data_IF_049828769998
#
_entry.id   IF_049828769998
#
_cell.length_a   1.000
_cell.length_b   1.000
_cell.length_c   1.000
_cell.angle_alpha   90.00
_cell.angle_beta   90.00
_cell.angle_gamma   90.00
#
_symmetry.space_group_name_H-M   'P 1'
#
loop_
_entity.id
_entity.type
_entity.pdbx_description
1 polymer ?
#
# COMPACT_ATOMS: atom_id res chain seq x y z
N UNK A 1 -9.40 -20.35 3.91
CA UNK A 1 -8.43 -19.98 3.96
C UNK A 1 -8.50 -18.44 2.74
N UNK A 2 -8.31 -17.03 3.08
CA UNK A 2 -8.19 -15.91 2.27
C UNK A 2 -6.90 -15.30 1.13
N UNK A 3 -7.32 -15.62 -0.11
CA UNK A 3 -5.91 -15.50 -0.63
C UNK A 3 -5.27 -13.76 -0.58
N UNK A 4 -5.89 -13.20 0.34
CA UNK A 4 -4.99 -11.97 0.69
C UNK A 4 -4.35 -12.17 1.07
N UNK A 5 -4.20 -13.19 2.39
CA UNK A 5 -2.90 -13.05 3.27
C UNK A 5 -1.81 -14.00 2.48
N UNK A 6 -2.26 -14.53 1.41
CA UNK A 6 -0.51 -15.30 0.77
C UNK A 6 0.03 -14.40 0.01
N UNK A 7 -0.53 -13.29 -0.46
CA UNK A 7 -0.11 -12.32 -1.78
C UNK A 7 0.93 -11.71 -1.05
N UNK A 8 1.80 -11.34 -1.81
CA UNK A 8 2.76 -10.40 -1.30
C UNK A 8 2.69 -9.30 -1.45
N UNK A 9 3.06 -8.61 -0.45
CA UNK A 9 2.96 -6.94 -0.37
C UNK A 9 3.69 -6.26 -1.61
N UNK A 10 4.74 -6.78 -2.31
CA UNK A 10 4.94 -6.26 -3.68
C UNK A 10 4.58 -6.40 -4.41
N UNK A 11 3.95 -7.74 -4.97
CA UNK A 11 2.39 -7.88 -5.56
C UNK A 11 1.01 -6.99 -5.48
N UNK A 12 1.02 -6.81 -4.46
CA UNK A 12 -0.43 -5.71 -4.06
C UNK A 12 -0.16 -4.27 -4.36
N UNK A 13 0.89 -3.67 -4.10
CA UNK A 13 1.25 -2.39 -3.54
C UNK A 13 1.73 -1.48 -4.78
N UNK A 14 1.71 -2.05 -5.76
CA UNK A 14 1.78 -1.23 -7.56
C UNK A 14 -0.38 -1.01 -7.46
N UNK A 15 -0.89 -1.52 -6.88
CA UNK A 15 -3.04 -1.68 -6.79
C UNK A 15 -3.19 -0.76 -5.85
N UNK A 16 -2.06 -0.57 -4.58
CA UNK A 16 -2.67 0.59 -3.54
C UNK A 16 -2.14 1.78 -3.92
N UNK A 17 -1.01 1.71 -4.54
CA UNK A 17 -0.36 3.04 -5.25
C UNK A 17 -1.56 3.80 -6.30
N UNK A 18 -2.16 2.74 -7.11
CA UNK A 18 -2.72 3.68 -8.42
C UNK A 18 -4.21 4.01 -7.56
N UNK A 19 -4.57 2.81 -6.66
CA UNK A 19 -5.72 3.42 -6.16
C UNK A 19 -5.67 4.52 -5.32
N UNK A 20 -4.88 5.03 -4.60
CA UNK A 20 -4.17 6.28 -4.17
C UNK A 20 -4.34 7.69 -4.46
N UNK A 21 -3.30 7.40 -6.04
CA UNK A 21 -3.61 8.27 -7.26
C UNK A 21 -4.91 8.68 -7.40
N UNK A 22 -5.47 7.64 -7.82
CA UNK A 22 -7.29 7.88 -8.31
C UNK A 22 -8.03 8.87 -7.22
N UNK A 23 -7.49 9.23 -6.13
CA UNK A 23 -7.99 9.55 -4.84
C UNK A 23 -7.13 10.55 -4.86
N UNK A 24 -6.63 11.31 -5.76
CA UNK A 24 -5.54 13.07 -5.46
C UNK A 24 -4.28 13.08 -4.87
N UNK A 25 -4.19 11.76 -4.31
CA UNK A 25 -3.02 11.41 -2.86
C UNK A 25 -2.29 10.94 -3.91
N UNK A 26 -0.66 11.68 -3.09
CA UNK A 26 0.89 10.75 -3.84
C UNK A 26 1.22 9.29 -3.13
N UNK A 27 1.82 8.77 -3.78
CA UNK A 27 3.03 7.82 -3.21
C UNK A 27 3.46 8.46 -2.25
N UNK A 28 3.98 9.28 -2.14
CA UNK A 28 5.00 9.70 -0.89
C UNK A 28 3.73 9.78 0.05
N UNK A 29 2.85 10.23 0.29
CA UNK A 29 1.84 10.00 1.03
C UNK A 29 1.54 9.19 2.02
N UNK A 30 1.18 7.96 0.59
CA UNK A 30 0.89 6.27 0.88
C UNK A 30 1.77 5.68 1.88
N UNK A 31 3.21 6.31 1.67
CA UNK A 31 4.23 5.58 2.18
C UNK A 31 4.67 5.98 3.12
N UNK A 32 4.04 7.39 3.59
CA UNK A 32 4.26 7.51 4.92
C UNK A 32 3.41 7.49 5.80
N UNK A 33 2.16 7.05 5.47
CA UNK A 33 0.89 6.45 6.30
C UNK A 33 1.20 4.88 6.64
N UNK A 34 1.75 3.90 5.37
CA UNK A 34 2.01 2.36 5.44
C UNK A 34 3.07 2.50 6.30
N UNK A 35 4.30 3.59 6.66
CA UNK A 35 5.17 3.92 7.47
C UNK A 35 4.61 3.98 8.90
N UNK A 36 3.94 4.64 9.03
CA UNK A 36 3.02 4.81 10.13
C UNK A 36 2.35 3.65 10.97
N UNK A 37 1.64 3.09 10.10
CA UNK A 37 0.58 1.83 10.36
C UNK A 37 1.43 0.45 10.74
N UNK A 38 2.56 0.05 10.13
CA UNK A 38 3.26 -0.78 10.13
C UNK A 38 4.77 -1.02 11.16
N UNK A 39 5.23 0.20 11.24
CA UNK A 39 6.02 0.58 11.78
C UNK A 39 7.67 0.33 11.21
N UNK A 40 7.44 0.31 9.90
CA UNK A 40 8.65 -0.13 9.20
C UNK A 40 9.23 1.12 9.07
N UNK A 41 10.65 1.12 8.72
CA UNK A 41 11.33 2.75 8.13
C UNK A 41 11.73 2.28 7.41
#
# INVERSE_FOLDING_TARGET
MHRVFTTSVAAAYPNDVAKVERKGRTRAEFDQVARWLTGFK
#
